data_IF_014587745100
#
_entry.id   IF_014587745100
#
_cell.length_a   1.000
_cell.length_b   1.000
_cell.length_c   1.000
_cell.angle_alpha   90.00
_cell.angle_beta   90.00
_cell.angle_gamma   90.00
#
_symmetry.space_group_name_H-M   'P 1'
#
loop_
_entity.id
_entity.type
_entity.pdbx_description
1 polymer ?
#
# COMPACT_ATOMS: atom_id res chain seq x y z
N UNK A 1 48.92 25.90 -37.66
CA UNK A 1 48.74 24.72 -36.79
C UNK A 1 47.96 25.89 -35.86
N UNK A 2 47.64 26.99 -35.53
CA UNK A 2 46.93 27.39 -34.40
C UNK A 2 45.13 28.01 -34.20
N UNK A 3 44.72 27.31 -35.94
CA UNK A 3 43.41 27.74 -35.78
C UNK A 3 42.73 26.59 -35.31
N UNK A 4 42.39 25.34 -34.97
CA UNK A 4 41.76 24.19 -34.68
C UNK A 4 41.91 24.22 -32.97
N UNK A 5 43.04 25.06 -32.26
CA UNK A 5 42.98 25.01 -30.89
C UNK A 5 41.72 25.60 -30.65
N UNK A 6 41.28 26.48 -30.82
CA UNK A 6 40.17 27.69 -30.70
C UNK A 6 38.99 27.20 -30.93
N UNK A 7 38.92 26.36 -31.94
CA UNK A 7 37.47 25.61 -31.79
C UNK A 7 37.14 24.79 -30.94
N UNK A 8 38.11 24.04 -30.31
CA UNK A 8 37.63 23.50 -29.19
C UNK A 8 37.36 24.64 -27.83
N UNK A 9 38.13 25.41 -27.79
CA UNK A 9 37.63 26.00 -26.90
C UNK A 9 36.22 26.90 -26.83
N UNK A 10 36.30 27.02 -28.21
CA UNK A 10 34.69 27.67 -28.28
C UNK A 10 33.66 26.83 -27.95
N UNK A 11 33.58 25.28 -28.67
CA UNK A 11 32.71 24.42 -28.28
C UNK A 11 32.87 24.20 -26.60
N UNK A 12 34.00 24.17 -25.85
CA UNK A 12 34.22 24.11 -24.48
C UNK A 12 33.16 24.97 -23.73
N UNK A 13 33.53 26.71 -24.39
CA UNK A 13 32.74 27.66 -23.85
C UNK A 13 31.20 27.50 -23.68
N UNK A 14 30.64 26.64 -25.17
CA UNK A 14 29.35 26.99 -25.30
C UNK A 14 28.76 26.09 -24.72
N UNK A 15 29.61 24.34 -24.30
CA UNK A 15 28.77 23.36 -23.34
C UNK A 15 29.04 23.87 -21.62
N UNK A 16 29.42 24.34 -21.32
CA UNK A 16 29.86 24.94 -20.02
C UNK A 16 28.40 25.59 -19.64
N UNK A 17 28.32 26.87 -20.61
CA UNK A 17 27.80 28.19 -20.55
C UNK A 17 26.17 27.48 -20.52
N UNK A 18 25.80 25.96 -21.30
CA UNK A 18 24.59 25.06 -22.00
C UNK A 18 24.34 24.54 -20.33
N UNK A 19 25.39 23.54 -20.06
CA UNK A 19 25.11 23.00 -18.79
C UNK A 19 24.95 23.80 -17.48
N UNK A 20 25.61 25.18 -17.50
CA UNK A 20 25.51 25.89 -16.08
C UNK A 20 24.22 26.89 -16.32
N UNK A 21 23.58 27.06 -17.81
CA UNK A 21 21.95 27.30 -17.73
C UNK A 21 20.90 26.50 -17.26
N UNK A 22 21.11 25.29 -16.83
CA UNK A 22 19.96 25.04 -16.27
C UNK A 22 20.30 24.67 -14.86
N UNK A 23 21.28 25.38 -14.31
CA UNK A 23 21.74 25.50 -12.72
C UNK A 23 20.78 27.02 -12.53
N UNK A 24 19.21 27.56 -12.84
CA UNK A 24 19.01 28.42 -12.05
C UNK A 24 18.76 28.10 -10.78
N UNK A 25 19.54 28.28 -9.78
CA UNK A 25 19.18 28.78 -8.50
C UNK A 25 17.70 29.13 -8.31
N UNK A 26 16.52 28.12 -8.09
CA UNK A 26 14.90 28.40 -8.02
C UNK A 26 15.47 29.22 -6.32
N UNK A 27 15.22 30.65 -6.14
CA UNK A 27 15.08 31.01 -4.71
C UNK A 27 13.93 29.92 -3.95
N UNK A 28 14.87 30.11 -3.03
CA UNK A 28 13.82 29.18 -2.29
C UNK A 28 12.29 29.48 -2.20
N UNK A 29 11.53 28.75 -2.74
CA UNK A 29 9.65 28.60 -2.04
C UNK A 29 9.54 28.95 -1.12
N UNK A 30 9.41 30.12 -0.18
CA UNK A 30 9.30 30.64 0.58
C UNK A 30 7.79 29.50 1.09
N UNK A 31 7.93 28.40 1.82
CA UNK A 31 6.85 27.48 2.50
C UNK A 31 6.05 28.31 3.49
N UNK A 32 6.15 29.23 3.24
CA UNK A 32 5.15 29.83 4.29
C UNK A 32 4.31 30.97 3.50
N UNK A 33 3.73 31.13 2.14
CA UNK A 33 3.30 31.89 1.66
C UNK A 33 1.47 31.14 1.08
N UNK A 34 1.21 30.80 1.71
CA UNK A 34 -0.22 29.65 1.47
C UNK A 34 -1.25 31.58 2.13
N UNK A 35 -1.77 31.32 0.77
CA UNK A 35 -2.61 32.60 1.56
C UNK A 35 -4.04 32.13 1.95
N UNK A 36 -4.22 32.51 3.43
CA UNK A 36 -4.73 32.39 4.05
C UNK A 36 -4.04 31.25 5.74
N UNK A 37 -2.73 31.29 5.47
CA UNK A 37 -2.02 30.49 6.54
C UNK A 37 -1.11 31.48 6.92
N UNK A 38 -1.36 33.25 6.94
CA UNK A 38 -0.10 33.75 7.18
C UNK A 38 -0.83 34.54 8.46
N UNK A 39 -0.18 34.43 9.17
CA UNK A 39 0.15 35.18 10.81
C UNK A 39 0.85 36.64 10.21
N UNK A 40 -0.66 37.81 10.69
CA UNK A 40 0.08 39.24 9.93
C UNK A 40 1.46 39.06 11.39
N UNK A 41 2.47 40.12 11.34
CA UNK A 41 3.08 40.71 12.54
C UNK A 41 2.12 40.60 14.23
N UNK A 42 1.18 41.78 13.44
CA UNK A 42 0.35 42.02 14.75
C UNK A 42 -0.89 40.91 15.12
N UNK A 43 -0.81 40.17 14.98
CA UNK A 43 -2.26 39.51 15.08
C UNK A 43 -1.80 38.56 16.60
N UNK A 44 -2.87 39.21 17.31
CA UNK A 44 -2.85 38.73 19.35
C UNK A 44 -3.86 37.04 18.49
N UNK A 45 -2.84 36.49 18.40
CA UNK A 45 -3.62 34.89 18.83
C UNK A 45 -3.78 34.36 20.66
N UNK A 46 -5.46 34.65 20.50
CA UNK A 46 -5.84 34.12 21.64
C UNK A 46 -6.05 32.64 21.43
N UNK A 47 -4.86 31.75 22.12
CA UNK A 47 -4.94 30.14 22.56
C UNK A 47 -5.37 30.00 23.50
N UNK A 48 -6.32 29.06 24.11
CA UNK A 48 -6.15 28.49 25.46
C UNK A 48 -5.64 27.71 25.11
N UNK A 49 -4.71 26.69 26.06
CA UNK A 49 -3.96 25.52 26.15
C UNK A 49 -5.18 24.54 27.27
N UNK A 50 -5.61 23.70 27.00
CA UNK A 50 -6.57 22.91 27.97
C UNK A 50 -5.85 22.87 29.13
N UNK A 51 -6.63 23.18 30.35
CA UNK A 51 -6.10 22.50 31.49
C UNK A 51 -5.69 20.96 31.67
N UNK A 52 -5.13 20.92 33.00
CA UNK A 52 -4.93 19.37 32.91
C UNK A 52 -6.35 18.61 33.65
N UNK A 53 -7.06 19.61 34.29
CA UNK A 53 -8.75 18.88 34.11
C UNK A 53 -9.57 18.82 32.87
N UNK A 54 -9.45 19.81 32.07
CA UNK A 54 -10.00 19.99 30.58
C UNK A 54 -9.02 18.52 29.32
N UNK A 55 -7.96 18.63 29.66
CA UNK A 55 -7.42 17.11 29.31
C UNK A 55 -7.78 16.08 29.73
N UNK A 56 -8.88 15.71 30.54
CA UNK A 56 -9.75 14.52 31.16
C UNK A 56 -9.11 13.37 30.41
N UNK A 57 -8.19 12.57 30.58
CA UNK A 57 -7.86 11.03 29.64
C UNK A 57 -9.23 10.67 29.60
N UNK A 58 -9.72 10.76 28.33
CA UNK A 58 -10.61 10.12 28.09
C UNK A 58 -10.19 8.73 27.74
N UNK A 59 -10.17 7.52 28.62
CA UNK A 59 -9.92 6.19 28.74
C UNK A 59 -10.90 5.82 26.98
N UNK A 60 -9.80 5.80 26.28
CA UNK A 60 -10.79 5.39 24.90
C UNK A 60 -10.87 4.01 24.80
N UNK A 61 -11.78 3.41 25.03
CA UNK A 61 -11.20 2.04 25.20
C UNK A 61 -11.46 1.71 23.74
N UNK A 62 -10.19 1.99 23.26
CA UNK A 62 -10.24 1.16 21.61
C UNK A 62 -10.07 -0.02 21.59
N UNK A 63 -11.11 -1.10 21.27
CA UNK A 63 -10.98 -2.39 20.42
C UNK A 63 -9.17 -2.59 19.96
N UNK A 64 -8.26 -3.14 20.64
CA UNK A 64 -7.21 -3.22 20.04
C UNK A 64 -7.32 -4.48 19.60
N UNK A 65 -7.81 -4.56 18.07
CA UNK A 65 -7.86 -5.52 16.94
C UNK A 65 -6.98 -6.25 17.26
N UNK A 66 -5.54 -6.06 17.47
CA UNK A 66 -4.01 -6.70 17.95
C UNK A 66 -4.16 -7.57 16.55
N UNK A 67 -4.20 -9.18 16.80
CA UNK A 67 -3.38 -10.37 15.76
C UNK A 67 -4.89 -10.56 15.57
N UNK A 68 -5.95 -10.19 15.63
CA UNK A 68 -7.13 -10.76 15.46
C UNK A 68 -7.26 -10.90 13.57
N UNK A 69 -8.64 -11.49 12.90
CA UNK A 69 -8.91 -11.07 11.80
C UNK A 69 -9.15 -9.66 11.42
N UNK A 70 -9.57 -8.77 12.50
CA UNK A 70 -10.07 -7.60 12.02
C UNK A 70 -9.19 -6.57 12.04
N UNK A 71 -8.01 -6.96 12.82
CA UNK A 71 -6.42 -6.36 12.73
C UNK A 71 -5.87 -6.65 11.33
N UNK A 72 -5.86 -7.64 10.65
CA UNK A 72 -5.65 -8.29 9.70
C UNK A 72 -6.53 -7.17 8.16
N UNK A 73 -7.66 -7.22 8.51
CA UNK A 73 -8.00 -6.19 7.42
C UNK A 73 -7.81 -4.99 7.50
N UNK A 74 -7.62 -4.54 8.70
CA UNK A 74 -7.39 -2.73 9.08
C UNK A 74 -5.66 -2.85 8.47
N UNK A 75 -4.78 -3.48 9.46
CA UNK A 75 -3.51 -3.42 8.50
C UNK A 75 -3.36 -3.34 7.04
N UNK A 76 -3.69 -4.18 6.67
CA UNK A 76 -3.57 -4.53 4.99
C UNK A 76 -4.53 -2.77 4.00
N UNK A 77 -5.56 -2.72 4.79
CA UNK A 77 -6.40 -1.29 4.56
C UNK A 77 -5.38 -0.26 4.69
N UNK A 78 -4.71 0.11 5.98
CA UNK A 78 -4.06 1.19 6.00
C UNK A 78 -2.99 1.35 4.92
N UNK A 79 -2.09 -0.31 4.53
CA UNK A 79 -0.87 -0.36 3.70
C UNK A 79 -1.22 -0.02 2.55
N UNK A 80 -2.71 -0.85 1.72
CA UNK A 80 -3.38 -0.18 0.52
C UNK A 80 -3.69 1.50 0.26
N UNK A 81 -4.01 1.79 1.30
CA UNK A 81 -5.48 2.93 0.75
C UNK A 81 -5.24 3.79 2.06
N UNK A 82 -4.83 3.80 3.22
CA UNK A 82 -5.04 4.29 4.48
C UNK A 82 -6.48 4.16 4.88
N UNK A 83 -7.38 3.13 4.65
CA UNK A 83 -8.58 3.08 4.63
C UNK A 83 -9.83 3.79 3.93
N UNK A 84 -9.25 4.36 2.78
CA UNK A 84 -9.86 5.17 2.08
C UNK A 84 -10.80 4.48 0.90
N UNK A 85 -12.06 4.27 1.10
CA UNK A 85 -13.07 3.23 0.23
C UNK A 85 -13.46 3.91 -1.76
N UNK A 86 -12.97 5.19 -1.55
CA UNK A 86 -13.23 5.74 -2.39
C UNK A 86 -12.22 6.11 -3.90
N UNK A 87 -10.67 5.54 -2.83
CA UNK A 87 -9.65 5.95 -3.68
C UNK A 87 -9.37 4.93 -4.85
N UNK A 88 -8.91 5.48 -5.95
CA UNK A 88 -8.28 4.77 -7.13
C UNK A 88 -6.74 5.58 -7.29
N UNK A 89 -5.81 4.18 -7.02
CA UNK A 89 -4.74 4.50 -7.52
C UNK A 89 -4.57 4.98 -9.06
N UNK A 90 -2.90 5.81 -9.23
CA UNK A 90 -2.86 5.71 -10.71
C UNK A 90 -2.56 4.84 -11.84
N UNK A 91 -2.58 3.40 -10.93
CA UNK A 91 -2.45 2.08 -11.58
C UNK A 91 -3.97 1.40 -12.38
N UNK A 92 -5.20 2.14 -11.48
CA UNK A 92 -6.20 2.04 -11.63
C UNK A 92 -6.82 0.62 -10.52
N UNK A 93 -5.94 0.43 -9.47
CA UNK A 93 -6.57 -0.39 -8.28
C UNK A 93 -7.58 0.23 -7.70
N UNK A 94 -8.57 -0.25 -7.08
CA UNK A 94 -10.34 0.41 -6.18
C UNK A 94 -10.13 0.01 -4.65
N UNK A 95 -10.32 1.36 -4.27
CA UNK A 95 -11.10 1.61 -2.73
C UNK A 95 -10.01 0.89 -1.68
N UNK A 96 -10.86 0.72 -0.64
CA UNK A 96 -9.78 0.27 0.51
C UNK A 96 -8.61 -0.79 0.46
N UNK A 97 -8.97 -2.13 -0.27
CA UNK A 97 -8.18 -2.81 -0.71
C UNK A 97 -7.63 -3.22 -1.82
N UNK A 98 -7.56 -1.67 -2.06
CA UNK A 98 -6.88 -1.46 -3.62
C UNK A 98 -7.30 -2.62 -4.61
N UNK A 99 -8.08 -3.06 -5.12
CA UNK A 99 -8.69 -4.49 -5.88
C UNK A 99 -8.65 -3.89 -7.55
N UNK A 100 -7.70 -5.20 -8.03
CA UNK A 100 -7.34 -4.89 -10.21
C UNK A 100 -8.72 -5.50 -10.37
N UNK A 101 -9.46 -4.70 -11.32
CA UNK A 101 -10.50 -4.66 -12.25
C UNK A 101 -10.89 -6.24 -12.36
N UNK A 102 -10.06 -7.09 -12.97
CA UNK A 102 -9.89 -8.12 -13.59
C UNK A 102 -10.35 -9.26 -12.10
N UNK A 103 -9.80 -8.90 -10.41
CA UNK A 103 -10.07 -9.97 -9.86
C UNK A 103 -11.48 -9.54 -9.33
N UNK A 104 -12.25 -8.04 -9.16
CA UNK A 104 -13.28 -7.77 -9.41
C UNK A 104 -14.25 -8.81 -10.01
N UNK A 105 -13.77 -8.83 -11.23
CA UNK A 105 -14.91 -9.38 -11.85
C UNK A 105 -15.06 -10.96 -11.91
N UNK A 106 -13.91 -11.75 -11.65
CA UNK A 106 -13.71 -13.11 -11.99
C UNK A 106 -14.54 -13.16 -10.02
N UNK A 107 -15.04 -12.18 -8.99
CA UNK A 107 -15.58 -12.36 -7.69
C UNK A 107 -17.20 -11.90 -8.51
N UNK A 108 -17.34 -11.77 -9.46
CA UNK A 108 -18.95 -11.49 -10.24
C UNK A 108 -19.10 -9.93 -9.87
N UNK A 109 -18.63 -9.12 -9.64
CA UNK A 109 -18.36 -7.39 -9.49
C UNK A 109 -17.48 -6.73 -10.73
N UNK A 110 -18.73 -6.47 -11.62
CA UNK A 110 -18.28 -5.71 -12.84
C UNK A 110 -18.37 -4.32 -13.04
N UNK A 111 -19.13 -3.60 -12.13
CA UNK A 111 -19.32 -2.10 -11.78
C UNK A 111 -18.65 -1.58 -11.00
N UNK A 112 -17.59 -0.56 -11.75
CA UNK A 112 -16.52 -0.07 -10.65
C UNK A 112 -16.84 1.17 -9.59
N UNK A 113 -17.96 1.88 -10.23
CA UNK A 113 -18.71 3.00 -9.64
C UNK A 113 -19.08 2.18 -8.47
N UNK A 114 -19.95 1.41 -8.84
CA UNK A 114 -21.15 0.94 -7.69
C UNK A 114 -20.52 0.28 -6.46
N UNK A 115 -19.27 -0.68 -6.78
CA UNK A 115 -18.21 -1.13 -5.73
C UNK A 115 -17.58 0.55 -5.12
N UNK A 116 -16.67 1.41 -5.97
CA UNK A 116 -16.48 2.50 -4.44
C UNK A 116 -17.01 3.11 -4.00
N UNK A 117 -18.82 2.95 -4.38
CA UNK A 117 -19.95 3.58 -3.63
C UNK A 117 -20.30 2.69 -2.40
N UNK A 118 -19.98 1.51 -2.23
CA UNK A 118 -20.28 0.49 -1.41
C UNK A 118 -19.41 -0.02 -0.63
N UNK A 119 -19.25 0.35 0.60
CA UNK A 119 -18.11 -0.50 1.47
C UNK A 119 -18.19 -1.40 2.51
N UNK A 120 -19.66 -2.39 2.31
CA UNK A 120 -20.10 -3.38 2.76
C UNK A 120 -19.56 -4.11 1.56
N UNK A 121 -19.97 -4.08 0.40
CA UNK A 121 -19.28 -4.95 -1.17
C UNK A 121 -17.70 -5.09 -0.99
N UNK A 122 -17.37 -4.07 -0.84
CA UNK A 122 -15.32 -4.11 -0.80
C UNK A 122 -15.40 -5.30 0.18
N UNK A 123 -15.70 -5.08 1.72
CA UNK A 123 -15.42 -5.77 2.68
C UNK A 123 -15.88 -7.04 2.53
N UNK A 124 -16.69 -7.68 1.84
CA UNK A 124 -17.34 -8.91 1.38
C UNK A 124 -16.39 -9.44 -0.01
N UNK A 125 -15.79 -8.50 -0.48
CA UNK A 125 -14.73 -8.66 -1.85
C UNK A 125 -13.71 -9.15 -1.23
N UNK A 126 -13.48 -8.44 -0.11
CA UNK A 126 -11.43 -8.79 0.46
C UNK A 126 -11.99 -10.28 1.17
N UNK A 127 -12.88 -10.91 1.67
CA UNK A 127 -12.85 -11.95 2.07
C UNK A 127 -13.46 -13.02 0.98
N UNK A 128 -13.89 -12.62 0.09
CA UNK A 128 -14.42 -13.37 -1.27
C UNK A 128 -12.71 -13.42 -1.64
N UNK A 129 -12.06 -12.86 -1.88
CA UNK A 129 -10.64 -12.75 -2.72
C UNK A 129 -9.84 -13.52 -1.43
N UNK A 130 -9.46 -13.60 -0.03
CA UNK A 130 -9.33 -14.19 0.72
C UNK A 130 -9.47 -16.24 0.92
N UNK A 131 -10.30 -15.89 0.75
CA UNK A 131 -11.27 -17.25 0.61
C UNK A 131 -10.98 -18.46 -0.26
N UNK A 132 -10.60 -17.56 -1.85
CA UNK A 132 -10.50 -18.15 -3.05
C UNK A 132 -8.54 -18.51 -2.84
N UNK A 133 -7.92 -17.61 -2.39
CA UNK A 133 -6.75 -17.63 -2.65
C UNK A 133 -6.40 -18.50 -1.20
N UNK A 134 -6.92 -18.80 -0.26
CA UNK A 134 -6.79 -19.61 0.98
C UNK A 134 -7.04 -20.89 0.50
N UNK A 135 -8.09 -21.44 -0.68
CA UNK A 135 -8.37 -22.22 -1.43
C UNK A 135 -7.09 -22.98 -2.24
N UNK A 136 -6.84 -21.95 -3.17
CA UNK A 136 -5.51 -21.96 -4.25
C UNK A 136 -4.46 -22.36 -3.05
N UNK A 137 -4.05 -22.34 -2.10
CA UNK A 137 -2.72 -22.23 -1.68
C UNK A 137 -2.87 -23.24 -0.04
N UNK A 138 -3.93 -23.80 0.20
CA UNK A 138 -4.27 -24.85 0.57
C UNK A 138 -2.75 -25.89 1.31
N UNK A 139 -2.25 -26.36 0.25
CA UNK A 139 -1.32 -27.16 0.19
C UNK A 139 0.21 -26.43 0.42
N UNK A 140 0.08 -25.51 -0.02
CA UNK A 140 1.16 -24.13 0.32
C UNK A 140 1.11 -23.92 1.98
N UNK A 141 0.28 -23.19 2.07
CA UNK A 141 -0.23 -23.16 3.63
C UNK A 141 -0.18 -24.43 4.76
N UNK A 142 -0.25 -25.76 4.32
CA UNK A 142 -0.03 -26.53 5.21
C UNK A 142 2.01 -27.05 5.06
N UNK A 143 2.06 -27.15 3.85
CA UNK A 143 3.59 -27.49 3.60
C UNK A 143 4.36 -26.43 4.48
N UNK A 144 3.93 -25.42 4.63
CA UNK A 144 5.31 -24.21 4.71
C UNK A 144 5.10 -23.06 6.59
N UNK A 145 3.77 -23.11 6.67
CA UNK A 145 3.13 -22.74 8.23
C UNK A 145 4.71 -22.98 9.27
N UNK A 146 4.85 -21.93 9.69
CA UNK A 146 5.69 -21.91 10.58
C UNK A 146 7.21 -21.99 10.34
N UNK A 147 7.49 -22.72 8.86
CA UNK A 147 8.82 -22.85 8.42
C UNK A 147 9.48 -21.23 8.46
N UNK A 148 10.47 -21.29 8.36
CA UNK A 148 11.84 -19.43 7.81
C UNK A 148 12.23 -19.63 6.67
N UNK A 149 11.70 -19.04 5.61
CA UNK A 149 12.51 -18.48 5.09
C UNK A 149 12.98 -17.31 3.95
N UNK A 150 14.33 -17.22 4.23
CA UNK A 150 15.09 -16.01 3.92
C UNK A 150 14.95 -14.96 5.16
N UNK A 151 14.99 -15.60 6.34
CA UNK A 151 14.84 -14.79 7.33
C UNK A 151 13.27 -14.32 7.82
N UNK A 152 12.15 -14.84 7.19
CA UNK A 152 10.95 -14.77 7.68
C UNK A 152 9.97 -15.80 8.04
N UNK A 153 9.51 -15.82 9.26
CA UNK A 153 8.71 -16.71 9.40
C UNK A 153 7.08 -16.85 9.14
N UNK A 154 7.12 -17.57 7.96
CA UNK A 154 5.94 -18.04 7.09
C UNK A 154 4.84 -18.71 8.15
N UNK A 155 3.86 -17.87 7.72
CA UNK A 155 1.88 -17.67 8.17
C UNK A 155 1.08 -17.82 7.17
N UNK A 156 -0.10 -18.10 7.46
CA UNK A 156 -1.29 -18.23 6.61
C UNK A 156 -1.61 -16.83 6.50
N UNK A 157 -1.61 -15.90 7.28
CA UNK A 157 -2.06 -14.43 7.40
C UNK A 157 -0.94 -13.94 6.07
N UNK A 158 0.32 -14.08 6.56
CA UNK A 158 1.12 -13.56 5.38
C UNK A 158 1.43 -14.35 4.10
N UNK A 159 0.62 -15.59 4.14
CA UNK A 159 0.69 -15.69 2.54
C UNK A 159 -0.42 -15.80 1.81
N UNK A 160 -1.58 -15.26 2.32
CA UNK A 160 -2.89 -14.93 2.34
C UNK A 160 -2.63 -13.38 1.75
N UNK A 161 -1.89 -11.96 2.70
CA UNK A 161 -1.30 -10.81 2.26
C UNK A 161 -1.00 -10.96 0.96
N UNK A 162 0.09 -12.01 0.87
CA UNK A 162 1.31 -11.92 -0.30
C UNK A 162 0.56 -12.29 -1.31
N UNK A 163 -0.67 -12.99 -1.09
CA UNK A 163 -1.58 -13.72 -2.35
C UNK A 163 -2.31 -12.37 -3.30
N UNK A 164 -2.75 -11.61 -2.06
CA UNK A 164 -3.38 -10.82 -2.44
C UNK A 164 -2.86 -9.25 -3.08
N UNK A 165 -1.44 -9.54 -2.96
CA UNK A 165 -0.29 -8.33 -3.67
C UNK A 165 -0.48 -8.91 -4.88
N UNK A 166 0.16 -10.18 -5.11
CA UNK A 166 0.70 -10.77 -6.43
C UNK A 166 0.08 -11.63 -6.87
N UNK A 167 -0.71 -12.07 -6.23
CA UNK A 167 -1.75 -13.62 -6.60
C UNK A 167 -0.80 -14.81 -6.51
N UNK A 168 -1.68 -16.31 -6.03
CA UNK A 168 -1.21 -17.09 -5.51
C UNK A 168 0.10 -17.61 -6.34
N UNK A 169 -0.01 -17.57 -7.82
CA UNK A 169 0.66 -18.34 -8.36
C UNK A 169 2.19 -18.13 -8.25
N UNK A 170 2.06 -16.67 -7.97
CA UNK A 170 3.49 -15.91 -7.03
C UNK A 170 3.78 -16.20 -5.71
N UNK A 171 2.96 -16.71 -5.46
CA UNK A 171 3.02 -17.12 -3.70
C UNK A 171 3.82 -19.00 -4.23
N UNK A 172 3.11 -19.34 -4.93
CA UNK A 172 3.59 -20.41 -4.82
C UNK A 172 5.22 -20.75 -5.16
N UNK A 173 5.20 -20.08 -6.53
CA UNK A 173 6.74 -19.62 -6.98
C UNK A 173 7.53 -19.43 -6.01
N UNK A 174 7.17 -18.36 -4.89
CA UNK A 174 7.98 -18.00 -4.00
C UNK A 174 8.13 -19.12 -3.28
N UNK A 175 7.43 -19.71 -2.42
CA UNK A 175 7.68 -20.78 -1.63
C UNK A 175 8.30 -22.19 -2.07
N UNK A 176 8.02 -22.55 -3.27
CA UNK A 176 8.54 -24.03 -3.84
C UNK A 176 10.27 -23.81 -4.07
N UNK A 177 10.27 -22.09 -4.54
CA UNK A 177 11.61 -22.00 -4.94
C UNK A 177 12.74 -21.52 -3.44
N UNK A 178 12.12 -21.84 -2.17
CA UNK A 178 12.71 -21.36 -1.07
C UNK A 178 13.16 -19.86 -1.04
N UNK A 179 12.15 -19.55 -1.71
CA UNK A 179 12.58 -17.53 -1.75
C UNK A 179 13.36 -17.31 -3.06
N UNK A 180 14.19 -17.98 -3.53
CA UNK A 180 14.96 -17.39 -4.55
C UNK A 180 13.76 -16.98 -5.97
N UNK A 181 12.70 -16.88 -6.37
CA UNK A 181 11.97 -16.71 -7.09
C UNK A 181 11.37 -15.23 -6.35
N UNK A 182 10.86 -14.40 -6.76
CA UNK A 182 10.36 -13.32 -6.14
C UNK A 182 9.21 -12.78 -7.56
N UNK A 183 8.45 -11.65 -6.32
CA UNK A 183 7.59 -10.96 -7.12
C UNK A 183 7.86 -9.59 -6.38
N UNK A 184 7.85 -8.12 -6.92
CA UNK A 184 7.95 -6.98 -7.02
C UNK A 184 6.33 -6.02 -7.61
N UNK A 185 5.95 -5.63 -7.16
CA UNK A 185 4.74 -4.69 -7.85
C UNK A 185 5.73 -3.27 -8.06
N UNK A 186 4.62 -2.67 -9.02
CA UNK A 186 4.86 -0.96 -9.44
C UNK A 186 5.43 -0.40 -8.78
N UNK A 187 5.07 -0.84 -7.50
CA UNK A 187 5.83 0.17 -5.88
C UNK A 187 6.96 -0.44 -5.34
N UNK A 188 7.42 -1.23 -6.24
CA UNK A 188 8.44 -1.86 -5.47
C UNK A 188 8.29 -2.80 -3.98
N UNK A 189 7.11 -2.96 -4.03
CA UNK A 189 6.39 -3.78 -2.83
C UNK A 189 7.08 -5.43 -3.20
N UNK A 190 7.68 -5.93 -2.13
CA UNK A 190 8.22 -7.36 -2.10
C UNK A 190 7.25 -8.45 -1.75
N UNK A 191 7.05 -9.58 -2.34
CA UNK A 191 5.91 -10.51 -1.24
C UNK A 191 7.07 -11.12 -0.31
N UNK A 192 8.29 -11.08 0.00
CA UNK A 192 9.04 -11.36 1.32
C UNK A 192 8.33 -10.14 2.38
N UNK A 193 8.31 -8.39 2.09
CA UNK A 193 7.97 -7.95 2.89
C UNK A 193 6.24 -8.16 2.83
N UNK A 194 5.48 -8.45 2.45
CA UNK A 194 4.25 -8.49 2.62
C UNK A 194 3.70 -10.10 3.75
N UNK A 195 4.81 -11.10 3.18
CA UNK A 195 4.50 -12.40 4.36
C UNK A 195 5.06 -11.94 5.29
N UNK A 196 6.07 -10.63 5.69
CA UNK A 196 6.68 -10.60 6.46
C UNK A 196 6.05 -9.22 7.66
N UNK A 197 5.21 -8.40 7.03
CA UNK A 197 4.46 -7.38 7.54
C UNK A 197 3.17 -7.68 7.82
N UNK A 198 2.22 -9.11 7.59
CA UNK A 198 1.17 -9.46 7.77
C UNK A 198 1.52 -10.77 8.30
N UNK A 199 2.62 -11.02 9.06
CA UNK A 199 2.43 -12.23 9.04
C UNK A 199 1.92 -12.43 10.87
N UNK A 200 1.48 -13.49 11.34
CA UNK A 200 0.99 -13.89 12.74
C UNK A 200 -0.53 -12.77 13.44
N UNK A 201 -1.02 -12.68 11.80
CA UNK A 201 -2.53 -12.50 12.43
C UNK A 201 -3.34 -14.27 12.41
N UNK A 202 -4.59 -14.43 12.88
CA UNK A 202 -5.36 -14.42 13.33
C UNK A 202 -6.86 -14.87 11.88
N UNK A 203 -6.50 -16.04 10.99
CA UNK A 203 -7.13 -16.04 9.31
C UNK A 203 -8.18 -17.39 9.75
N UNK A 204 -8.60 -17.90 11.12
CA UNK A 204 -9.29 -18.79 11.04
C UNK A 204 -10.41 -19.23 10.73
N UNK A 205 -10.66 -17.87 10.87
CA UNK A 205 -12.61 -17.35 10.43
C UNK A 205 -12.72 -17.64 8.70
N UNK A 206 -11.51 -17.67 8.39
CA UNK A 206 -12.07 -17.34 6.53
C UNK A 206 -11.79 -18.91 6.34
N UNK A 207 -13.15 -19.31 5.97
CA UNK A 207 -13.25 -20.29 5.19
C UNK A 207 -12.60 -20.67 3.22
N UNK A 208 -12.04 -21.55 3.26
CA UNK A 208 -11.49 -22.05 1.85
C UNK A 208 -12.66 -22.11 0.98
N UNK A 209 -12.66 -21.50 -0.09
CA UNK A 209 -13.78 -21.71 -1.29
C UNK A 209 -13.84 -21.57 -2.88
N UNK A 210 -13.10 -22.65 -3.61
CA UNK A 210 -12.81 -22.23 -4.98
C UNK A 210 -13.46 -20.88 -6.04
N UNK A 211 -14.65 -20.91 -5.79
CA UNK A 211 -15.28 -20.22 -6.76
C UNK A 211 -16.49 -18.81 -5.74
N UNK A 212 -15.71 -18.45 -5.01
CA UNK A 212 -16.69 -17.47 -3.91
C UNK A 212 -17.12 -16.49 -4.88
N UNK A 213 -18.46 -16.12 -4.59
CA UNK A 213 -18.68 -14.92 -6.11
C UNK A 213 -19.61 -13.77 -4.60
N UNK A 214 -19.51 -13.00 -5.20
CA UNK A 214 -19.92 -11.83 -4.10
C UNK A 214 -21.36 -10.89 -5.12
N UNK A 215 -22.40 -11.28 -4.09
CA UNK A 215 -23.96 -10.31 -4.44
C UNK A 215 -23.95 -9.01 -4.20
N UNK A 216 -24.61 -8.60 -5.03
CA UNK A 216 -24.87 -6.87 -4.67
C UNK A 216 -26.25 -7.30 -3.67
N UNK A 217 -26.51 -7.08 -2.81
CA UNK A 217 -27.93 -6.93 -1.90
C UNK A 217 -28.02 -5.45 -1.60
#
# INVERSE_FOLDING_TARGET
MIKRQWTYFLGLALFITVVSSGFKAKEEKQFGKIEGFHLSEDEITNYSVPTIDETVKVNFNFPFTGKSYIGFKQAIAIKESQGLYKLVSRYGYLGKYQFGRSTLRALGIKNTQSFLNNPGLQERAFKALLSKNKWELKGEIERYEGKVIKGVKITESGILAAAHLAGANSVKGYLNSNGRRGFKDGFGTSLKSYIRKFGGYDTSNIVAHPEPKVRLN
#
